data_IF_263269208833
#
_entry.id   IF_263269208833
#
_cell.length_a   1.000
_cell.length_b   1.000
_cell.length_c   1.000
_cell.angle_alpha   90.00
_cell.angle_beta   90.00
_cell.angle_gamma   90.00
#
_symmetry.space_group_name_H-M   'P 1'
#
loop_
_entity.id
_entity.type
_entity.pdbx_description
1 polymer ?
#
# COMPACT_ATOMS: atom_id res chain seq x y z
N UNK A 1 16.49 -5.58 -17.06
CA UNK A 1 17.50 -5.05 -17.74
C UNK A 1 16.91 -3.81 -17.11
N UNK A 2 17.63 -2.62 -17.40
CA UNK A 2 17.86 -1.27 -16.89
C UNK A 2 16.86 0.02 -18.56
N UNK A 3 15.98 0.29 -18.40
CA UNK A 3 15.16 1.00 -19.52
C UNK A 3 15.69 2.55 -18.92
N UNK A 4 16.33 3.59 -19.83
CA UNK A 4 16.85 4.68 -19.31
C UNK A 4 15.58 5.89 -19.92
N UNK A 5 14.66 5.85 -20.73
CA UNK A 5 13.87 6.71 -20.76
C UNK A 5 12.79 6.81 -19.73
N UNK A 6 12.37 5.79 -18.72
CA UNK A 6 11.87 5.24 -17.65
C UNK A 6 12.51 5.79 -16.04
N UNK A 7 13.66 4.96 -16.01
CA UNK A 7 14.84 5.03 -15.19
C UNK A 7 14.50 3.79 -14.26
N UNK A 8 13.62 2.48 -14.59
CA UNK A 8 13.58 1.63 -14.63
C UNK A 8 14.37 0.52 -14.68
N UNK A 9 14.54 -0.10 -13.85
CA UNK A 9 15.52 -1.45 -13.82
C UNK A 9 14.43 -2.85 -13.39
N UNK A 10 14.29 -3.18 -14.33
CA UNK A 10 13.68 -4.39 -14.18
C UNK A 10 14.73 -6.18 -14.10
N UNK A 11 14.41 -6.45 -13.03
CA UNK A 11 15.27 -8.20 -12.83
C UNK A 11 14.01 -9.24 -12.31
N UNK A 12 13.99 -10.36 -13.17
CA UNK A 12 12.85 -11.14 -13.29
C UNK A 12 13.71 -12.66 -12.61
N UNK A 13 14.67 -12.42 -11.63
CA UNK A 13 15.55 -13.50 -10.86
C UNK A 13 15.49 -14.48 -12.17
N UNK A 14 15.47 -14.40 -13.20
CA UNK A 14 15.27 -15.72 -14.44
C UNK A 14 14.16 -16.57 -14.54
N UNK A 15 13.10 -15.74 -13.66
CA UNK A 15 11.63 -16.54 -13.87
C UNK A 15 10.92 -15.78 -15.39
N UNK A 16 10.69 -16.72 -16.51
CA UNK A 16 10.02 -16.52 -17.38
C UNK A 16 8.49 -15.86 -17.33
N UNK A 17 7.77 -14.97 -17.01
CA UNK A 17 6.62 -14.94 -16.96
C UNK A 17 6.14 -15.25 -18.13
N UNK A 18 4.54 -16.13 -18.36
CA UNK A 18 3.50 -16.06 -20.12
C UNK A 18 3.21 -14.88 -20.14
N UNK A 19 3.24 -15.37 -21.75
CA UNK A 19 2.78 -14.32 -22.57
C UNK A 19 1.28 -13.75 -22.05
N UNK A 20 1.23 -12.60 -21.75
CA UNK A 20 -0.56 -12.24 -21.76
C UNK A 20 -1.19 -11.85 -22.74
N UNK A 21 -2.33 -12.18 -22.61
CA UNK A 21 -2.91 -11.69 -24.10
C UNK A 21 -3.06 -9.90 -23.68
N UNK A 22 -3.21 -9.51 -24.89
CA UNK A 22 -2.76 -7.75 -25.18
C UNK A 22 -4.38 -7.81 -24.68
N UNK A 23 -5.94 -7.78 -24.98
CA UNK A 23 -7.05 -8.06 -24.50
C UNK A 23 -7.68 -8.48 -24.01
N UNK A 24 -7.74 -9.44 -22.51
CA UNK A 24 -8.06 -10.35 -21.45
C UNK A 24 -9.04 -10.33 -21.82
N UNK A 25 -10.46 -11.20 -21.46
CA UNK A 25 -11.77 -11.72 -21.24
C UNK A 25 -11.97 -11.48 -20.26
N UNK A 26 -13.20 -10.97 -19.69
CA UNK A 26 -13.63 -10.99 -18.35
C UNK A 26 -13.50 -12.26 -17.84
N UNK A 27 -13.88 -13.52 -18.33
CA UNK A 27 -13.82 -15.09 -17.98
C UNK A 27 -12.30 -14.87 -17.23
N UNK A 28 -11.20 -14.67 -18.28
CA UNK A 28 -9.80 -14.90 -18.00
C UNK A 28 -9.30 -13.99 -16.67
N UNK A 29 -9.92 -12.42 -16.77
CA UNK A 29 -9.57 -11.52 -15.55
C UNK A 29 -10.71 -12.31 -14.22
N UNK A 30 -11.86 -12.69 -14.22
CA UNK A 30 -12.00 -13.70 -13.41
C UNK A 30 -11.58 -15.01 -12.94
N UNK A 31 -10.82 -15.84 -13.88
CA UNK A 31 -9.77 -16.77 -13.34
C UNK A 31 -8.76 -16.25 -12.47
N UNK A 32 -8.13 -15.32 -12.83
CA UNK A 32 -6.66 -14.55 -11.98
C UNK A 32 -7.21 -14.20 -11.30
N UNK A 33 -8.46 -13.69 -11.19
CA UNK A 33 -8.92 -12.78 -9.71
C UNK A 33 -9.30 -14.21 -8.38
N UNK A 34 -8.72 -15.38 -9.22
CA UNK A 34 -9.09 -16.31 -7.97
C UNK A 34 -8.38 -16.64 -7.01
N UNK A 35 -6.84 -16.98 -7.75
CA UNK A 35 -5.65 -16.57 -7.42
C UNK A 35 -5.78 -15.22 -6.56
N UNK A 36 -6.04 -13.95 -6.40
CA UNK A 36 -6.00 -12.92 -5.51
C UNK A 36 -6.80 -13.35 -4.13
N UNK A 37 -8.09 -14.27 -4.62
CA UNK A 37 -9.01 -14.47 -3.85
C UNK A 37 -8.49 -15.38 -2.25
N UNK A 38 -7.93 -16.32 -3.12
CA UNK A 38 -7.37 -17.31 -2.70
C UNK A 38 -5.90 -16.95 -1.70
N UNK A 39 -4.99 -15.71 -1.93
CA UNK A 39 -4.19 -15.05 -1.46
C UNK A 39 -4.74 -14.54 -0.26
N UNK A 40 -6.01 -13.88 -0.23
CA UNK A 40 -6.51 -12.98 0.79
C UNK A 40 -7.54 -13.68 1.74
N UNK A 41 -7.61 -15.35 1.44
CA UNK A 41 -8.54 -15.66 2.04
C UNK A 41 -9.01 -15.81 3.80
N UNK A 42 -7.55 -15.59 4.07
CA UNK A 42 -7.31 -15.14 5.54
C UNK A 42 -7.49 -13.98 5.92
N UNK A 43 -7.90 -13.09 5.14
CA UNK A 43 -8.01 -11.56 5.79
C UNK A 43 -9.53 -11.64 6.18
N UNK A 44 -9.25 -10.71 7.54
CA UNK A 44 -10.40 -10.80 8.10
C UNK A 44 -11.34 -9.41 7.78
N UNK A 45 -12.07 -9.41 6.35
CA UNK A 45 -12.70 -8.11 5.92
C UNK A 45 -13.86 -8.00 6.59
N UNK A 46 -14.05 -6.94 6.92
CA UNK A 46 -15.71 -6.28 6.92
C UNK A 46 -16.12 -6.96 5.73
N UNK A 47 -17.56 -7.48 6.42
CA UNK A 47 -18.24 -7.89 5.02
C UNK A 47 -17.47 -9.43 4.26
N UNK A 48 -16.54 -9.79 4.20
CA UNK A 48 -16.04 -10.70 3.77
C UNK A 48 -15.44 -10.65 2.47
N UNK A 49 -15.33 -11.79 1.73
CA UNK A 49 -14.19 -11.43 0.47
C UNK A 49 -14.94 -10.81 -0.52
N UNK A 50 -15.57 -10.66 -0.66
CA UNK A 50 -16.69 -10.11 -2.01
C UNK A 50 -16.91 -8.30 -1.04
N UNK A 51 -16.14 -8.09 -0.32
CA UNK A 51 -16.94 -6.87 -0.06
C UNK A 51 -16.19 -5.76 -0.46
N UNK A 52 -16.62 -4.26 -0.21
CA UNK A 52 -16.10 -3.17 -0.58
C UNK A 52 -14.60 -3.16 -0.22
N UNK A 53 -14.24 -3.98 0.98
CA UNK A 53 -12.69 -3.54 2.18
C UNK A 53 -12.02 -4.54 0.97
N UNK A 54 -12.22 -5.71 0.29
CA UNK A 54 -11.49 -6.91 -0.02
C UNK A 54 -11.35 -6.16 -1.50
N UNK A 55 -12.04 -5.64 -1.65
CA UNK A 55 -11.95 -4.87 -3.35
C UNK A 55 -11.35 -3.92 -3.44
N UNK A 56 -11.10 -2.91 -2.22
CA UNK A 56 -9.78 -1.68 -1.77
C UNK A 56 -8.47 -2.35 -1.69
N UNK A 57 -8.29 -3.89 -0.79
CA UNK A 57 -7.46 -4.39 -0.98
C UNK A 57 -6.53 -4.85 -2.59
N UNK A 58 -7.76 -4.96 -3.06
CA UNK A 58 -7.26 -5.78 -4.43
C UNK A 58 -6.74 -4.53 -5.26
N UNK A 59 -7.65 -3.89 -5.60
CA UNK A 59 -7.19 -2.59 -5.61
C UNK A 59 -5.50 -1.98 -5.51
N UNK A 60 -5.52 -1.73 -4.36
CA UNK A 60 -4.05 -1.44 -3.81
C UNK A 60 -2.99 -2.56 -4.48
N UNK A 61 -3.24 -3.96 -4.63
CA UNK A 61 -2.10 -4.92 -5.24
C UNK A 61 -2.09 -4.27 -6.76
N UNK A 62 -3.02 -3.91 -7.41
CA UNK A 62 -3.11 -3.90 -8.86
C UNK A 62 -2.25 -2.41 -8.97
N UNK A 63 -2.94 -1.54 -7.84
CA UNK A 63 -2.52 -0.05 -8.35
C UNK A 63 -0.44 -0.04 -8.16
N UNK A 64 -0.60 -1.19 -6.84
CA UNK A 64 1.27 -1.39 -6.50
C UNK A 64 1.41 -2.07 -8.09
N UNK A 65 1.11 -2.99 -8.95
CA UNK A 65 1.51 -3.50 -9.66
C UNK A 65 2.03 -2.21 -10.90
N UNK A 66 1.37 -1.52 -11.24
CA UNK A 66 0.91 -0.72 -11.97
C UNK A 66 1.42 0.74 -11.26
N UNK A 67 1.98 1.13 -10.12
CA UNK A 67 2.08 2.41 -9.64
C UNK A 67 3.31 3.20 -10.45
N UNK A 68 4.39 2.64 -10.95
CA UNK A 68 5.05 3.22 -12.22
C UNK A 68 4.83 3.82 -13.27
N UNK A 69 3.79 3.97 -13.93
CA UNK A 69 3.05 3.70 -14.85
C UNK A 69 2.52 4.94 -14.93
N UNK A 70 1.53 5.74 -13.60
CA UNK A 70 0.85 6.25 -12.41
C UNK A 70 1.18 7.51 -12.33
N UNK A 71 1.02 8.72 -12.70
CA UNK A 71 1.49 9.90 -12.23
C UNK A 71 1.47 10.18 -10.28
N UNK A 72 -0.51 9.64 -10.10
CA UNK A 72 -0.89 9.86 -9.18
C UNK A 72 -1.73 8.64 -8.88
N UNK A 73 -1.72 7.72 -7.43
CA UNK A 73 -2.76 6.63 -7.23
C UNK A 73 -2.95 7.37 -5.75
N UNK A 74 -4.62 6.93 -5.39
CA UNK A 74 -4.79 6.74 -3.92
C UNK A 74 -3.97 5.74 -3.27
N UNK A 75 -4.52 6.49 -1.82
CA UNK A 75 -3.42 5.68 -0.77
C UNK A 75 -4.68 4.88 -0.57
N UNK A 76 -4.04 3.23 0.29
CA UNK A 76 -4.65 2.32 1.30
C UNK A 76 -4.87 2.42 2.42
N UNK A 77 -6.03 3.22 3.14
CA UNK A 77 -6.44 3.60 4.41
C UNK A 77 -7.10 2.09 4.72
N UNK A 78 -6.12 1.67 5.91
CA UNK A 78 -6.65 -0.15 6.36
C UNK A 78 -7.10 0.40 7.63
N UNK A 79 -7.98 0.13 8.62
CA UNK A 79 -8.67 -0.06 9.69
C UNK A 79 -9.09 -0.68 10.42
N UNK A 80 -9.26 -1.20 11.81
CA UNK A 80 -9.88 -2.16 12.57
C UNK A 80 -9.73 -1.43 14.06
N UNK A 81 -11.02 -2.22 14.51
CA UNK A 81 -11.46 -1.65 15.85
C UNK A 81 -10.43 -1.90 16.88
N UNK A 82 -9.20 -2.80 16.43
CA UNK A 82 -8.23 -3.38 17.72
C UNK A 82 -6.88 -3.90 17.17
N UNK A 83 -5.97 -3.42 17.90
CA UNK A 83 -4.78 -4.12 17.72
C UNK A 83 -4.09 -5.17 17.27
N UNK A 84 -3.29 -5.72 15.82
CA UNK A 84 -3.76 -6.83 16.01
C UNK A 84 -3.92 -7.37 15.33
N UNK A 85 -5.30 -7.42 14.06
CA UNK A 85 -5.95 -7.82 13.36
C UNK A 85 -5.07 -7.66 12.06
N UNK A 86 -4.23 -7.81 12.04
CA UNK A 86 -3.34 -7.76 10.40
C UNK A 86 -3.46 -6.91 9.40
N UNK A 87 -3.18 -5.42 10.01
CA UNK A 87 -3.55 -4.10 9.23
C UNK A 87 -2.34 -4.07 8.12
N UNK A 88 -1.07 -3.73 9.15
CA UNK A 88 0.60 -3.96 8.16
C UNK A 88 0.44 -5.29 7.65
N UNK A 89 0.17 -6.27 8.44
CA UNK A 89 0.23 -7.84 7.32
C UNK A 89 0.07 -7.22 5.98
N UNK A 90 -1.24 -6.76 5.98
CA UNK A 90 -1.96 -6.29 4.16
C UNK A 90 -0.94 -5.30 3.63
N UNK A 91 0.11 -4.41 4.46
CA UNK A 91 1.14 -3.72 3.61
C UNK A 91 2.17 -4.91 3.32
N UNK A 92 2.70 -5.25 3.79
CA UNK A 92 3.64 -6.35 4.00
C UNK A 92 3.10 -7.26 2.47
N UNK A 93 2.08 -7.81 2.07
CA UNK A 93 1.71 -8.44 1.30
C UNK A 93 1.65 -7.89 -0.03
N UNK A 94 1.31 -6.66 0.19
CA UNK A 94 1.75 -5.83 -1.41
C UNK A 94 3.34 -5.71 -1.35
N UNK A 95 3.57 -5.56 -0.69
CA UNK A 95 5.29 -5.47 -0.86
C UNK A 95 6.03 -6.18 -1.43
N UNK A 96 5.57 -7.78 -0.95
CA UNK A 96 6.03 -9.01 -1.24
C UNK A 96 5.79 -9.46 -2.92
N UNK A 97 4.39 -8.94 -3.06
CA UNK A 97 4.12 -9.45 -4.29
C UNK A 97 4.83 -8.57 -5.32
N UNK A 98 4.90 -7.08 -4.78
CA UNK A 98 5.74 -6.75 -5.68
C UNK A 98 7.36 -6.68 -5.54
N UNK A 99 8.01 -7.10 -5.00
CA UNK A 99 9.21 -7.16 -4.55
C UNK A 99 10.38 -8.15 -3.93
N UNK A 100 9.51 -9.26 -3.54
CA UNK A 100 9.60 -10.09 -2.24
C UNK A 100 10.29 -9.73 -1.16
N UNK A 101 10.13 -8.15 -0.74
CA UNK A 101 10.65 -8.03 0.59
C UNK A 101 9.21 -7.13 1.23
N UNK A 102 9.16 -6.37 2.28
CA UNK A 102 8.54 -6.52 3.42
C UNK A 102 8.70 -4.29 3.16
N UNK A 103 7.34 -3.90 2.94
CA UNK A 103 7.08 -2.69 3.15
C UNK A 103 7.78 -1.84 3.89
N UNK A 104 8.75 -0.75 3.81
CA UNK A 104 9.11 0.07 4.70
C UNK A 104 7.84 0.87 5.68
N UNK A 105 8.07 0.60 6.51
CA UNK A 105 7.31 0.86 7.56
C UNK A 105 8.10 2.17 8.47
N UNK A 106 6.74 3.37 8.41
CA UNK A 106 6.97 4.44 9.43
C UNK A 106 6.02 4.83 9.75
N UNK A 107 5.96 5.55 11.00
CA UNK A 107 5.21 6.46 11.82
C UNK A 107 4.63 6.97 11.14
N UNK A 108 3.10 7.56 11.21
CA UNK A 108 2.30 8.32 11.04
C UNK A 108 2.03 10.05 12.11
N UNK A 109 3.52 10.39 12.25
CA UNK A 109 3.55 11.57 13.14
C UNK A 109 2.00 12.21 12.81
N UNK A 110 1.31 13.15 14.19
CA UNK A 110 0.37 14.12 14.05
C UNK A 110 1.49 15.37 13.67
N UNK A 111 2.26 15.52 14.10
CA UNK A 111 3.25 16.82 13.79
C UNK A 111 3.72 17.24 12.48
N UNK A 112 3.14 17.68 11.42
CA UNK A 112 3.35 17.88 10.08
C UNK A 112 4.51 18.26 9.68
N UNK A 113 5.78 19.08 10.48
CA UNK A 113 6.85 19.25 9.97
C UNK A 113 7.67 17.78 10.68
N UNK A 114 7.07 17.02 10.98
CA UNK A 114 7.80 15.91 11.24
C UNK A 114 7.35 14.56 9.92
N UNK A 115 6.28 14.38 9.87
CA UNK A 115 5.60 14.11 9.01
C UNK A 115 6.52 14.35 7.58
N UNK A 116 6.10 15.58 7.43
CA UNK A 116 6.88 15.68 5.84
C UNK A 116 8.18 15.34 5.86
N UNK A 117 9.25 15.36 6.77
CA UNK A 117 10.59 15.27 6.31
C UNK A 117 10.65 13.58 6.59
N UNK A 118 9.90 12.76 7.25
CA UNK A 118 9.75 11.50 7.66
C UNK A 118 9.26 10.66 6.10
N UNK A 119 8.50 11.67 5.27
CA UNK A 119 7.87 11.48 3.81
C UNK A 119 8.86 11.35 2.76
N UNK A 120 9.57 12.82 2.97
CA UNK A 120 11.01 13.18 2.22
C UNK A 120 11.70 11.96 2.26
N UNK A 121 12.17 11.75 3.30
CA UNK A 121 13.18 10.67 3.39
C UNK A 121 13.08 9.38 2.97
N UNK A 122 11.37 8.55 2.95
CA UNK A 122 11.27 7.56 2.48
C UNK A 122 11.13 7.64 0.80
N UNK A 123 10.54 8.55 0.12
CA UNK A 123 10.25 9.08 -0.97
C UNK A 123 12.17 9.43 -1.95
N UNK A 124 12.85 9.73 -1.04
CA UNK A 124 14.65 9.92 -1.71
C UNK A 124 14.78 7.91 -1.01
N UNK A 125 14.63 7.49 -0.72
CA UNK A 125 15.27 5.96 -0.49
C UNK A 125 14.42 5.25 -1.83
N UNK A 126 13.24 5.59 -2.14
CA UNK A 126 12.38 5.04 -3.65
C UNK A 126 11.50 3.65 -3.19
N UNK A 127 11.50 3.32 -1.95
CA UNK A 127 10.65 2.35 -1.56
C UNK A 127 9.58 2.33 -2.58
N UNK A 128 9.17 0.96 -3.04
CA UNK A 128 8.01 0.82 -3.58
C UNK A 128 6.59 1.05 -2.87
N UNK A 129 6.80 0.42 -1.95
CA UNK A 129 5.47 0.44 -0.95
C UNK A 129 5.67 1.16 0.07
N UNK A 130 5.08 1.49 0.51
CA UNK A 130 5.18 2.46 2.44
C UNK A 130 3.68 2.11 3.19
N UNK A 131 4.41 1.71 4.29
CA UNK A 131 3.01 1.42 5.05
C UNK A 131 3.28 2.90 6.01
N UNK A 132 2.49 3.48 6.71
CA UNK A 132 1.94 4.56 7.23
C UNK A 132 1.43 4.20 8.53
N UNK A 133 2.53 3.70 9.52
CA UNK A 133 1.65 2.34 10.77
C UNK A 133 1.01 3.40 11.60
N UNK A 134 0.40 3.16 12.29
CA UNK A 134 -0.11 3.65 13.98
C UNK A 134 -0.70 5.03 13.67
N UNK A 135 -1.37 5.08 12.52
CA UNK A 135 -2.59 6.69 12.51
C UNK A 135 -3.04 6.69 13.27
N UNK A 136 -3.29 7.93 13.81
CA UNK A 136 -4.31 8.56 14.88
C UNK A 136 -5.40 8.97 14.47
N UNK A 137 -6.37 9.15 14.88
CA UNK A 137 -7.87 9.65 14.39
C UNK A 137 -8.09 10.75 15.26
N UNK A 138 -8.45 11.78 14.07
CA UNK A 138 -8.60 11.63 12.54
C UNK A 138 -7.38 11.77 11.80
N UNK A 139 -7.07 11.48 10.51
CA UNK A 139 -6.14 11.44 9.63
C UNK A 139 -6.65 12.90 9.02
N UNK A 140 -5.55 13.85 9.19
CA UNK A 140 -5.54 14.95 7.90
C UNK A 140 -4.13 15.17 7.92
N UNK A 141 -3.77 15.20 6.75
CA UNK A 141 -2.30 16.47 6.55
C UNK A 141 -2.43 16.19 4.80
N UNK A 142 -1.66 17.85 5.15
CA UNK A 142 -1.44 18.67 3.32
C UNK A 142 -0.18 17.67 2.92
N UNK A 143 1.07 17.21 3.69
CA UNK A 143 1.85 16.41 3.14
C UNK A 143 1.67 15.25 2.33
N UNK A 144 0.72 14.54 2.80
CA UNK A 144 0.13 13.42 1.85
C UNK A 144 -0.29 13.67 0.98
N UNK A 145 -1.83 14.58 1.08
CA UNK A 145 -2.27 15.56 0.26
C UNK A 145 -1.98 15.24 -0.78
N UNK A 146 -0.57 16.26 -1.02
CA UNK A 146 0.33 16.96 -1.87
C UNK A 146 1.33 15.62 -2.87
N UNK A 147 1.46 14.74 -1.80
CA UNK A 147 2.22 13.40 -2.44
C UNK A 147 1.29 12.58 -3.43
N UNK A 148 -0.23 12.38 -2.62
CA UNK A 148 -1.61 11.56 -3.74
C UNK A 148 -1.54 12.07 -4.73
N UNK A 149 -1.57 13.57 -5.08
CA UNK A 149 -2.29 14.46 -6.01
C UNK A 149 -0.70 14.69 -7.47
N UNK A 150 0.08 14.87 -7.20
CA UNK A 150 1.16 15.02 -7.89
C UNK A 150 2.26 14.05 -8.19
N UNK A 151 2.38 13.75 -9.27
CA UNK A 151 4.11 12.87 -9.88
C UNK A 151 5.13 13.41 -9.03
N UNK A 152 5.29 14.78 -8.37
CA UNK A 152 6.57 14.85 -7.73
C UNK A 152 6.09 15.14 -6.16
N UNK A 153 6.82 14.93 -5.12
CA UNK A 153 7.05 15.86 -3.88
C UNK A 153 8.28 16.61 -4.09
N UNK A 154 8.35 17.78 -3.38
CA UNK A 154 9.31 18.81 -2.98
C UNK A 154 9.23 19.63 -1.98
N UNK A 155 10.37 18.82 -0.99
CA UNK A 155 10.36 19.47 0.50
C UNK A 155 12.13 19.71 0.87
N UNK A 156 12.43 20.61 1.88
CA UNK A 156 13.61 21.17 2.01
C UNK A 156 14.38 19.47 3.04
N UNK A 157 15.50 19.37 2.61
CA UNK A 157 16.53 18.04 3.63
C UNK A 157 16.83 18.76 4.73
N UNK A 158 16.44 18.33 5.57
CA UNK A 158 17.08 18.46 7.13
C UNK A 158 18.64 19.22 7.31
N UNK A 159 18.01 19.75 8.30
CA UNK A 159 19.42 20.56 8.29
C UNK A 159 20.25 21.24 7.06
N UNK A 160 19.60 21.33 6.20
CA UNK A 160 20.23 21.89 4.63
C UNK A 160 19.33 22.70 4.64
N UNK A 161 19.52 23.72 3.23
CA UNK A 161 18.88 24.81 2.80
C UNK A 161 18.82 24.40 0.95
N UNK A 162 19.31 23.16 1.27
CA UNK A 162 18.91 22.16 0.03
C UNK A 162 17.53 21.94 -0.58
N UNK A 163 16.81 21.96 -1.40
CA UNK A 163 15.45 21.28 -2.00
C UNK A 163 15.70 20.27 -2.12
N UNK A 164 14.88 18.71 -2.28
CA UNK A 164 14.87 17.73 -2.90
C UNK A 164 13.49 17.45 -3.56
N UNK A 165 13.65 17.22 -4.82
CA UNK A 165 12.43 17.14 -6.07
C UNK A 165 12.53 15.29 -6.28
N UNK A 166 11.65 14.60 -5.48
CA UNK A 166 11.44 13.28 -5.53
C UNK A 166 10.33 13.03 -6.44
N UNK A 167 10.30 11.50 -6.75
CA UNK A 167 9.17 10.63 -7.39
C UNK A 167 7.83 10.06 -6.17
N UNK A 168 6.77 10.48 -6.39
CA UNK A 168 5.85 10.42 -5.48
C UNK A 168 5.47 8.54 -6.40
N UNK A 169 5.82 7.83 -6.93
CA UNK A 169 5.51 6.58 -7.60
C UNK A 169 5.50 5.64 -6.22
N UNK A 170 5.38 5.74 -5.03
CA UNK A 170 4.96 5.15 -4.18
C UNK A 170 3.72 4.54 -3.98
N UNK A 171 3.36 3.38 -3.40
CA UNK A 171 1.63 3.06 -2.81
C UNK A 171 2.02 3.08 -2.05
N UNK A 172 1.57 4.08 -1.04
CA UNK A 172 0.80 4.39 -0.20
C UNK A 172 -0.18 3.65 0.83
N UNK A 173 0.35 2.79 2.02
CA UNK A 173 -0.86 2.13 3.07
C UNK A 173 -0.83 2.91 4.11
N UNK A 174 -1.78 3.63 4.52
CA UNK A 174 -1.94 4.35 6.04
C UNK A 174 -2.62 2.98 6.81
N UNK A 175 -2.13 2.50 8.41
CA UNK A 175 -2.84 1.87 9.06
C UNK A 175 -2.89 2.25 10.47
N UNK A 176 -4.10 1.77 11.24
CA UNK A 176 -4.59 2.41 12.50
C UNK A 176 -5.68 2.24 12.82
N UNK A 177 -6.28 2.49 14.11
CA UNK A 177 -7.42 1.82 14.84
C UNK A 177 -8.53 2.96 14.66
N UNK A 178 -9.52 2.23 14.68
CA UNK A 178 -10.97 2.96 13.94
C UNK A 178 -10.82 4.79 13.10
N UNK A 179 -9.68 4.52 12.17
CA UNK A 179 -9.54 5.66 11.68
C UNK A 179 -10.65 5.96 10.39
N UNK A 180 -10.82 7.44 10.63
CA UNK A 180 -11.32 7.81 9.84
C UNK A 180 -10.26 9.44 9.11
N UNK A 181 -10.50 9.28 7.73
CA UNK A 181 -9.58 10.36 6.65
C UNK A 181 -10.76 11.76 6.75
N UNK A 182 -10.32 12.93 7.46
CA UNK A 182 -11.13 13.80 6.82
C UNK A 182 -10.53 14.60 5.85
N UNK A 183 -11.07 15.56 5.23
CA UNK A 183 -11.41 16.91 4.44
C UNK A 183 -10.52 15.96 2.77
N UNK A 184 -9.20 16.38 2.46
CA UNK A 184 -9.29 16.14 1.27
C UNK A 184 -8.68 14.68 1.11
N UNK A 185 -8.03 13.95 2.38
CA UNK A 185 -7.55 12.58 2.30
C UNK A 185 -8.65 11.77 1.74
N UNK A 186 -10.27 12.49 2.04
CA UNK A 186 -11.52 11.18 1.67
C UNK A 186 -11.34 11.05 -0.06
N UNK A 187 -11.10 11.95 -0.49
CA UNK A 187 -10.99 11.38 -1.90
C UNK A 187 -10.15 10.68 -2.60
N UNK A 188 -8.89 10.81 -1.58
CA UNK A 188 -7.31 10.35 -2.23
C UNK A 188 -7.35 9.02 -1.76
N UNK A 189 -8.04 8.40 -0.87
CA UNK A 189 -7.40 7.11 -0.40
C UNK A 189 -8.80 6.03 -0.11
N UNK A 190 -8.48 5.03 -0.93
CA UNK A 190 -9.40 3.96 -0.91
C UNK A 190 -9.67 3.11 0.57
N UNK A 191 -10.77 2.78 1.20
CA UNK A 191 -11.16 2.13 2.58
C UNK A 191 -11.05 0.74 2.57
N UNK A 192 -10.27 0.23 3.47
CA UNK A 192 -10.61 -1.22 3.79
C UNK A 192 -10.81 -1.27 5.21
N UNK A 193 -11.44 -1.93 6.13
CA UNK A 193 -11.76 -2.50 7.26
C UNK A 193 -11.53 -3.56 7.60
N UNK A 194 -11.19 -4.13 8.88
CA UNK A 194 -10.87 -5.17 9.60
C UNK A 194 -11.40 -5.61 10.29
N UNK A 195 -12.07 -7.12 10.48
CA UNK A 195 -12.95 -7.15 11.89
C UNK A 195 -12.55 -8.88 11.85
N UNK A 196 -11.50 -8.99 13.07
CA UNK A 196 -11.51 -10.53 13.48
C UNK A 196 -12.63 -11.13 14.23
N UNK A 197 -13.86 -10.57 14.67
CA UNK A 197 -14.09 -11.01 15.44
C UNK A 197 -13.91 -11.24 16.46
N UNK A 198 -13.29 -11.65 17.03
CA UNK A 198 -12.32 -11.82 18.22
C UNK A 198 -11.49 -10.67 19.10
N UNK A 199 -12.10 -11.46 20.19
CA UNK A 199 -11.64 -10.09 21.78
C UNK A 199 -10.22 -10.61 21.93
N UNK A 200 -9.74 -11.13 21.49
CA UNK A 200 -8.03 -11.05 21.63
C UNK A 200 -7.20 -11.62 20.22
N UNK A 201 -7.54 -10.33 19.07
CA UNK A 201 -6.75 -10.79 17.74
C UNK A 201 -5.73 -11.28 17.01
N UNK A 202 -4.71 -11.43 18.52
CA UNK A 202 -3.45 -11.74 18.53
C UNK A 202 -3.54 -13.14 18.51
N UNK A 203 -4.40 -14.11 19.18
CA UNK A 203 -4.59 -15.49 18.89
C UNK A 203 -5.33 -15.98 18.40
N UNK A 204 -5.35 -15.14 16.92
CA UNK A 204 -6.10 -15.48 15.85
C UNK A 204 -4.86 -16.83 15.20
N UNK A 205 -5.42 -17.97 14.95
CA UNK A 205 -4.38 -18.96 14.24
C UNK A 205 -4.73 -18.66 12.75
N UNK A 206 -3.59 -18.51 12.08
CA UNK A 206 -3.55 -18.67 10.45
C UNK A 206 -3.06 -19.91 10.06
N UNK A 207 -3.50 -20.72 8.81
CA UNK A 207 -3.15 -21.95 8.22
C UNK A 207 -2.35 -21.27 7.95
N UNK A 208 -1.62 -20.39 7.05
CA UNK A 208 -1.03 -20.45 6.02
C UNK A 208 0.55 -19.27 6.55
N UNK A 209 1.62 -19.67 6.49
CA UNK A 209 2.75 -19.12 6.16
C UNK A 209 1.98 -18.16 5.47
N UNK A 210 1.99 -16.87 5.31
CA UNK A 210 1.93 -15.67 3.90
C UNK A 210 3.27 -15.15 3.51
N UNK A 211 4.08 -15.12 4.20
CA UNK A 211 5.37 -14.76 3.61
C UNK A 211 6.12 -15.96 2.81
N UNK A 212 5.60 -16.92 3.35
CA UNK A 212 6.32 -18.26 2.12
C UNK A 212 5.11 -18.34 1.11
N UNK A 213 3.85 -18.56 1.16
CA UNK A 213 3.18 -18.37 0.21
C UNK A 213 3.28 -17.51 -1.06
N UNK A 214 3.97 -15.84 -0.50
CA UNK A 214 3.99 -14.92 -1.90
C UNK A 214 5.64 -15.46 -2.33
N UNK A 215 6.40 -15.86 -1.93
CA UNK A 215 7.67 -15.97 -1.70
C UNK A 215 8.13 -17.28 -2.77
#
# INVERSE_FOLDING_TARGET
GYDAQSGLYADFGGVEYPQLAVAPSLKEAREALIVLDDLLSECAFVGGAQSPSASAMRAAIITALVRRALDTAPALAVTAKQASSGKTALAHIVSRILTGCEAAVIPLDQEAAELGRRLLGVLMAGDPVVCLDNAVDPVDSAALCAALTSGSYQDRIIRSSTMARVSTAVTMIITGNGLRLVGDLTTRALGCALDTGLDRPQERVYQRDIAAFIT
#
